data_IF_214991754199
#
_entry.id   IF_214991754199
#
_cell.length_a   1.000
_cell.length_b   1.000
_cell.length_c   1.000
_cell.angle_alpha   90.00
_cell.angle_beta   90.00
_cell.angle_gamma   90.00
#
_symmetry.space_group_name_H-M   'P 1'
#
loop_
_entity.id
_entity.type
_entity.pdbx_description
1 polymer ?
#
# COMPACT_ATOMS: atom_id res chain seq x y z
N UNK A 1 -24.50 7.13 -32.70
CA UNK A 1 -23.88 7.29 -31.02
C UNK A 1 -21.98 8.04 -31.13
N UNK A 2 -21.55 9.20 -31.08
CA UNK A 2 -20.20 9.44 -31.03
C UNK A 2 -19.31 8.47 -29.95
N UNK A 3 -18.60 7.84 -30.26
CA UNK A 3 -17.67 6.95 -29.26
C UNK A 3 -17.03 7.75 -28.29
N UNK A 4 -17.09 7.93 -26.67
CA UNK A 4 -16.81 8.40 -26.00
C UNK A 4 -15.16 8.23 -25.84
N UNK A 5 -14.44 8.99 -25.96
CA UNK A 5 -13.38 8.68 -25.95
C UNK A 5 -12.34 9.62 -24.85
N UNK A 6 -11.75 8.30 -23.77
CA UNK A 6 -11.15 8.82 -23.02
C UNK A 6 -9.69 9.99 -23.29
N UNK A 7 -9.99 10.84 -22.34
CA UNK A 7 -8.49 12.21 -23.05
C UNK A 7 -7.15 11.32 -22.24
N UNK A 8 -6.28 11.23 -23.03
CA UNK A 8 -4.82 10.73 -22.73
C UNK A 8 -3.74 12.07 -21.97
N UNK A 9 -4.52 11.87 -21.07
CA UNK A 9 -3.79 13.01 -19.55
C UNK A 9 -3.00 12.38 -18.77
N UNK A 10 -2.35 11.11 -18.68
CA UNK A 10 -1.51 10.50 -17.94
C UNK A 10 -0.11 10.38 -18.35
N UNK A 11 0.58 11.31 -18.02
CA UNK A 11 1.99 11.05 -18.43
C UNK A 11 2.91 9.86 -17.67
N UNK A 12 3.87 9.28 -17.82
CA UNK A 12 4.63 8.14 -17.10
C UNK A 12 4.82 8.78 -15.82
N UNK A 13 4.91 10.10 -15.31
CA UNK A 13 5.25 10.22 -13.70
C UNK A 13 4.28 9.98 -13.36
N UNK A 14 2.64 10.76 -13.76
CA UNK A 14 1.48 10.40 -13.43
C UNK A 14 1.09 8.66 -12.61
N UNK A 15 1.44 8.03 -13.83
CA UNK A 15 1.54 6.56 -13.69
C UNK A 15 2.62 6.65 -12.54
N UNK A 16 3.72 6.34 -12.67
CA UNK A 16 4.05 6.06 -11.48
C UNK A 16 3.94 6.59 -10.06
N UNK A 17 3.42 7.76 -9.87
CA UNK A 17 2.77 7.95 -8.76
C UNK A 17 1.92 7.69 -8.24
N UNK A 18 0.92 6.90 -9.45
CA UNK A 18 -0.41 6.43 -9.39
C UNK A 18 0.08 4.91 -9.04
N UNK A 19 0.71 4.36 -8.93
CA UNK A 19 0.93 3.14 -8.67
C UNK A 19 2.18 2.44 -7.43
N UNK A 20 2.86 3.57 -7.47
CA UNK A 20 3.81 3.92 -5.69
C UNK A 20 2.71 4.63 -4.69
N UNK A 21 1.62 5.80 -5.23
CA UNK A 21 0.79 6.04 -4.34
C UNK A 21 -0.26 5.07 -3.72
N UNK A 22 -0.71 3.75 -4.70
CA UNK A 22 -1.45 2.30 -4.74
C UNK A 22 -0.84 1.80 -3.83
N UNK A 23 -0.02 1.39 -3.88
CA UNK A 23 0.69 0.53 -3.15
C UNK A 23 1.34 0.48 -1.98
N UNK A 24 2.16 1.69 -1.68
CA UNK A 24 2.44 2.29 -0.32
C UNK A 24 1.14 2.93 0.17
N UNK A 25 1.10 2.84 1.33
CA UNK A 25 -0.50 3.07 2.09
C UNK A 25 -0.21 2.63 3.35
N UNK A 26 -1.36 1.94 3.78
CA UNK A 26 -1.50 1.64 4.92
C UNK A 26 -1.39 0.63 5.25
N UNK A 27 -0.47 -0.54 4.68
CA UNK A 27 -0.07 -2.01 4.29
C UNK A 27 0.90 -2.09 4.94
N UNK A 28 2.28 -1.21 4.86
CA UNK A 28 3.46 -1.49 5.23
C UNK A 28 3.31 -0.81 6.77
N UNK A 29 2.55 -0.02 7.53
CA UNK A 29 2.32 0.57 8.38
C UNK A 29 1.53 -0.54 9.96
N UNK A 30 0.87 -1.50 8.92
CA UNK A 30 -0.21 -2.12 9.83
C UNK A 30 0.22 -3.64 9.69
N UNK A 31 1.15 -4.28 8.06
CA UNK A 31 1.29 -5.71 8.01
C UNK A 31 2.25 -6.34 8.87
N UNK A 32 3.81 -5.42 8.87
CA UNK A 32 4.60 -5.71 9.87
C UNK A 32 4.56 -6.68 10.77
N UNK A 33 3.06 -6.32 11.46
CA UNK A 33 2.68 -7.26 12.65
C UNK A 33 2.09 -8.51 12.71
N UNK A 34 1.30 -8.11 11.48
CA UNK A 34 0.52 -9.36 11.09
C UNK A 34 1.71 -10.13 9.96
N UNK A 35 2.73 -10.25 9.23
CA UNK A 35 3.97 -10.95 9.32
C UNK A 35 4.32 -11.65 10.02
N UNK A 36 4.86 -10.71 11.49
CA UNK A 36 5.54 -11.17 11.81
C UNK A 36 5.26 -12.23 13.20
N UNK A 37 3.88 -12.02 13.28
CA UNK A 37 2.93 -12.95 14.06
C UNK A 37 2.71 -13.92 13.46
N UNK A 38 2.40 -14.47 12.13
CA UNK A 38 2.35 -15.24 11.31
C UNK A 38 3.67 -16.39 10.92
N UNK A 39 4.52 -15.39 11.22
CA UNK A 39 6.25 -16.12 10.79
C UNK A 39 6.77 -16.40 12.07
N UNK A 40 6.61 -16.16 13.09
CA UNK A 40 7.58 -15.82 14.18
C UNK A 40 8.69 -15.31 14.56
N UNK A 41 9.48 -15.55 13.40
CA UNK A 41 10.70 -14.79 13.74
C UNK A 41 11.58 -13.66 12.65
N UNK A 42 12.07 -13.28 13.15
CA UNK A 42 12.36 -11.87 12.01
C UNK A 42 13.14 -12.11 10.58
N UNK A 43 13.98 -13.34 10.32
CA UNK A 43 14.71 -13.63 9.41
C UNK A 43 13.71 -14.04 8.34
N UNK A 44 12.81 -15.08 9.21
CA UNK A 44 11.19 -15.58 8.26
C UNK A 44 10.29 -14.14 7.47
N UNK A 45 9.83 -13.55 9.01
CA UNK A 45 8.97 -12.27 7.97
C UNK A 45 10.05 -11.66 7.11
N UNK A 46 11.59 -11.54 7.17
CA UNK A 46 12.17 -10.80 6.08
C UNK A 46 11.79 -11.18 4.75
N UNK A 47 12.08 -12.93 4.69
CA UNK A 47 11.83 -13.64 3.57
C UNK A 47 10.54 -13.39 2.83
N UNK A 48 9.41 -13.60 3.87
CA UNK A 48 8.13 -13.57 3.44
C UNK A 48 7.84 -11.89 2.64
N UNK A 49 8.22 -10.94 3.46
CA UNK A 49 8.40 -9.65 2.63
C UNK A 49 8.71 -9.83 0.65
N UNK A 50 9.70 -10.54 1.23
CA UNK A 50 10.66 -10.40 -0.43
C UNK A 50 10.13 -11.47 -1.16
N UNK A 51 9.50 -12.03 -0.23
CA UNK A 51 8.51 -13.36 -1.29
C UNK A 51 7.70 -12.38 -2.12
N UNK A 52 6.78 -11.94 -1.46
CA UNK A 52 5.49 -11.46 -1.34
C UNK A 52 6.07 -10.17 -2.98
N UNK A 53 6.84 -10.04 -2.96
CA UNK A 53 7.49 -8.31 -3.07
C UNK A 53 7.80 -9.25 -4.99
N UNK A 54 8.43 -10.10 -4.78
CA UNK A 54 8.61 -10.86 -6.41
C UNK A 54 7.49 -11.68 -6.87
N UNK A 55 6.72 -12.57 -6.16
CA UNK A 55 5.19 -12.67 -6.36
C UNK A 55 3.96 -11.49 -6.92
N UNK A 56 4.58 -10.74 -6.39
CA UNK A 56 3.56 -9.11 -7.09
C UNK A 56 4.37 -8.84 -8.23
N UNK A 57 5.90 -8.97 -8.70
CA UNK A 57 6.25 -8.60 -9.92
C UNK A 57 5.94 -9.21 -11.05
N UNK A 58 5.99 -11.04 -10.77
CA UNK A 58 5.57 -11.63 -11.64
C UNK A 58 4.02 -11.58 -11.83
N UNK A 59 3.09 -11.01 -11.07
CA UNK A 59 2.11 -10.97 -11.47
C UNK A 59 1.82 -9.55 -12.36
N UNK A 60 2.59 -8.42 -11.59
CA UNK A 60 2.32 -7.15 -12.47
C UNK A 60 3.02 -7.41 -13.66
N UNK A 61 3.99 -8.25 -14.08
CA UNK A 61 4.40 -8.58 -15.44
C UNK A 61 3.25 -9.35 -16.52
N UNK A 62 2.85 -9.90 -15.64
CA UNK A 62 1.49 -10.86 -16.53
C UNK A 62 0.49 -9.44 -17.20
N UNK A 63 0.43 -8.96 -15.74
CA UNK A 63 -0.98 -7.68 -16.18
C UNK A 63 -0.26 -6.52 -17.45
N UNK A 64 0.85 -6.20 -17.15
CA UNK A 64 1.38 -5.59 -18.53
C UNK A 64 1.63 -6.06 -19.47
N UNK A 65 1.41 -7.34 -19.73
CA UNK A 65 1.63 -8.23 -20.73
C UNK A 65 0.09 -7.23 -21.60
N UNK A 66 -0.77 -8.13 -20.35
CA UNK A 66 -2.61 -8.21 -20.65
C UNK A 66 -3.02 -7.12 -21.18
N UNK A 67 -2.57 -5.57 -20.56
CA UNK A 67 -2.82 -4.18 -20.22
C UNK A 67 -2.44 -3.69 -21.44
N UNK A 68 -1.16 -4.21 -22.63
CA UNK A 68 -0.61 -4.00 -23.78
C UNK A 68 -1.07 -4.20 -24.80
N UNK A 69 -1.60 -5.61 -24.32
CA UNK A 69 -2.11 -6.83 -25.56
C UNK A 69 -4.33 -5.98 -25.62
N UNK A 70 -5.23 -6.12 -24.97
CA UNK A 70 -6.07 -5.41 -24.79
C UNK A 70 -6.58 -3.71 -24.47
N UNK A 71 -6.79 -3.47 -25.41
CA UNK A 71 -6.96 -2.13 -25.56
C UNK A 71 -8.18 -1.54 -24.84
N UNK A 72 -8.66 -2.23 -24.47
CA UNK A 72 -9.69 -1.75 -23.79
C UNK A 72 -9.73 -1.24 -22.08
N UNK A 73 -10.24 -0.34 -21.79
CA UNK A 73 -10.35 0.00 -20.17
C UNK A 73 -11.18 -0.59 -19.20
N UNK A 74 -10.99 -1.02 -18.20
CA UNK A 74 -11.82 -2.00 -17.12
C UNK A 74 -11.11 -2.89 -16.77
N UNK A 75 -9.55 -2.80 -16.78
CA UNK A 75 -8.88 -4.17 -16.16
C UNK A 75 -9.18 -5.19 -16.04
N UNK A 76 -8.71 -5.76 -14.78
CA UNK A 76 -9.34 -7.61 -14.82
C UNK A 76 -10.62 -8.02 -15.38
N UNK A 77 -12.12 -6.82 -15.10
CA UNK A 77 -13.08 -7.38 -16.07
C UNK A 77 -13.00 -7.74 -17.66
N UNK A 78 -12.54 -6.63 -17.70
CA UNK A 78 -12.24 -7.03 -19.34
C UNK A 78 -11.20 -7.89 -19.84
N UNK A 79 -10.32 -8.55 -19.40
CA UNK A 79 -8.84 -9.29 -19.37
C UNK A 79 -10.26 -10.87 -19.35
N UNK A 80 -10.87 -10.80 -18.14
CA UNK A 80 -11.88 -11.74 -17.86
C UNK A 80 -13.01 -12.21 -18.79
N UNK A 81 -13.54 -10.80 -19.51
CA UNK A 81 -14.58 -11.03 -20.42
C UNK A 81 -13.96 -11.47 -21.64
N UNK A 82 -12.92 -11.00 -21.69
CA UNK A 82 -12.26 -11.66 -23.60
C UNK A 82 -11.41 -12.78 -23.30
N UNK A 83 -11.46 -13.40 -22.21
CA UNK A 83 -10.51 -14.59 -22.32
C UNK A 83 -11.70 -15.87 -21.69
N UNK A 84 -12.44 -15.80 -20.75
CA UNK A 84 -13.21 -16.80 -20.22
C UNK A 84 -15.03 -16.23 -20.49
N UNK A 85 -15.18 -15.28 -20.94
CA UNK A 85 -16.57 -14.89 -21.24
C UNK A 85 -17.37 -13.92 -20.14
N UNK A 86 -18.86 -13.77 -20.49
CA UNK A 86 -19.67 -13.26 -19.56
C UNK A 86 -20.07 -13.66 -18.44
N UNK A 87 -20.32 -15.14 -18.20
CA UNK A 87 -20.35 -15.51 -16.78
C UNK A 87 -19.53 -15.06 -15.54
N UNK A 88 -18.05 -15.36 -15.92
CA UNK A 88 -17.33 -15.58 -14.63
C UNK A 88 -16.54 -14.15 -15.04
N UNK A 89 -16.78 -12.99 -15.78
CA UNK A 89 -16.30 -11.80 -15.89
C UNK A 89 -17.85 -10.93 -15.04
N UNK A 90 -19.10 -11.40 -14.90
CA UNK A 90 -19.84 -11.21 -14.28
C UNK A 90 -20.21 -11.00 -12.63
N UNK A 91 -19.31 -12.44 -12.65
CA UNK A 91 -19.29 -13.04 -10.99
C UNK A 91 -17.63 -12.47 -10.39
N UNK A 92 -16.86 -11.97 -11.54
CA UNK A 92 -16.25 -10.97 -11.38
C UNK A 92 -16.34 -9.72 -10.45
N UNK A 93 -16.74 -8.97 -11.74
CA UNK A 93 -17.53 -7.97 -10.96
C UNK A 93 -18.67 -7.81 -9.75
N UNK A 94 -19.26 -9.11 -9.58
CA UNK A 94 -20.11 -8.89 -8.20
C UNK A 94 -19.26 -8.58 -7.22
N UNK A 95 -18.46 -9.25 -7.13
CA UNK A 95 -17.24 -10.05 -5.71
C UNK A 95 -16.56 -8.71 -5.55
N UNK A 96 -16.25 -8.08 -6.81
CA UNK A 96 -15.44 -7.14 -6.80
C UNK A 96 -16.03 -5.73 -6.46
N UNK A 97 -17.80 -5.60 -7.04
CA UNK A 97 -18.28 -4.02 -6.16
C UNK A 97 -18.84 -4.60 -4.79
N UNK A 98 -19.14 -5.77 -4.40
CA UNK A 98 -20.27 -5.85 -3.39
C UNK A 98 -18.96 -6.45 -1.96
N UNK A 99 -18.00 -7.03 -2.34
CA UNK A 99 -16.95 -7.19 -1.11
C UNK A 99 -15.97 -7.05 -1.63
N UNK A 100 -14.67 -6.83 -2.58
CA UNK A 100 -13.94 -6.29 -2.73
C UNK A 100 -13.22 -4.85 -2.24
N UNK A 101 -13.98 -4.63 -3.10
CA UNK A 101 -13.31 -2.76 -2.88
C UNK A 101 -14.07 -2.18 -1.78
N UNK A 102 -15.45 -2.25 -1.34
CA UNK A 102 -15.67 -1.68 -0.32
C UNK A 102 -14.76 -2.32 0.82
N UNK A 103 -14.90 -3.64 1.55
CA UNK A 103 -13.69 -4.27 1.98
C UNK A 103 -12.26 -3.19 2.22
N UNK A 104 -11.85 -3.15 0.99
CA UNK A 104 -10.63 -2.59 1.03
C UNK A 104 -10.56 -1.26 1.61
N UNK A 105 -11.27 -0.20 0.65
CA UNK A 105 -12.16 1.46 1.31
C UNK A 105 -12.11 1.11 2.74
N UNK A 106 -13.07 0.64 3.21
CA UNK A 106 -12.97 0.88 4.94
C UNK A 106 -12.00 0.43 5.55
N UNK A 107 -11.35 -0.80 5.28
CA UNK A 107 -9.71 -1.11 5.84
C UNK A 107 -8.56 0.39 5.78
N UNK A 108 -8.76 0.85 4.83
CA UNK A 108 -7.02 2.18 4.26
C UNK A 108 -8.17 3.24 4.85
N UNK A 109 -9.58 3.74 4.97
CA UNK A 109 -10.11 5.06 5.56
C UNK A 109 -10.38 4.44 7.30
N UNK A 110 -10.47 3.28 7.78
CA UNK A 110 -10.34 3.15 9.28
C UNK A 110 -8.82 3.77 9.49
N UNK A 111 -7.98 3.11 8.81
CA UNK A 111 -6.43 3.08 9.30
C UNK A 111 -6.13 5.06 8.89
N UNK A 112 -7.08 5.55 8.14
CA UNK A 112 -6.52 7.10 8.19
C UNK A 112 -6.99 8.08 9.53
N UNK A 113 -8.23 7.43 9.62
CA UNK A 113 -8.73 8.21 10.67
C UNK A 113 -8.20 7.52 12.41
N UNK A 114 -7.90 6.43 12.36
CA UNK A 114 -6.93 6.07 13.64
C UNK A 114 -5.92 6.56 13.65
N UNK A 115 -4.95 6.82 12.56
CA UNK A 115 -3.52 7.24 12.65
C UNK A 115 -3.81 8.69 12.61
N UNK A 116 -4.63 9.52 11.94
CA UNK A 116 -5.25 10.69 12.15
C UNK A 116 -5.60 11.52 13.58
N UNK A 117 -6.40 10.87 14.46
CA UNK A 117 -6.28 11.17 15.79
C UNK A 117 -5.40 10.29 17.10
N UNK A 118 -4.64 9.56 16.63
CA UNK A 118 -3.55 8.85 17.61
C UNK A 118 -3.01 10.32 18.16
N UNK A 119 -2.34 10.95 17.60
CA UNK A 119 -1.87 12.25 18.60
C UNK A 119 -2.84 12.94 19.51
N UNK A 120 -3.88 13.16 18.84
CA UNK A 120 -4.56 13.57 19.69
C UNK A 120 -5.40 13.23 21.05
N UNK A 121 -5.13 12.02 21.49
CA UNK A 121 -5.59 10.88 22.12
C UNK A 121 -4.52 10.19 22.62
N UNK A 122 -3.32 10.19 22.21
CA UNK A 122 -2.05 9.56 23.08
C UNK A 122 -2.19 10.28 24.66
N UNK A 123 -1.38 9.03 25.51
CA UNK A 123 -1.49 7.98 25.59
C UNK A 123 -2.54 6.73 25.49
N UNK A 124 -3.77 7.34 25.43
CA UNK A 124 -5.07 6.59 25.45
C UNK A 124 -5.63 5.89 23.91
N UNK A 125 -6.40 4.87 23.85
CA UNK A 125 -7.09 4.77 22.74
C UNK A 125 -8.26 6.05 22.25
N UNK A 126 -8.14 6.24 21.06
CA UNK A 126 -8.67 7.34 20.19
C UNK A 126 -10.30 6.53 20.67
N UNK A 127 -11.42 7.38 20.82
CA UNK A 127 -12.69 7.06 20.79
C UNK A 127 -13.09 6.01 19.59
N UNK A 128 -13.85 4.99 19.02
CA UNK A 128 -14.02 4.46 18.23
C UNK A 128 -15.44 5.18 17.31
N UNK A 129 -16.22 6.06 17.81
CA UNK A 129 -17.54 6.85 16.93
C UNK A 129 -16.28 8.02 16.07
N UNK A 130 -15.63 8.50 17.11
CA UNK A 130 -14.74 9.99 16.30
C UNK A 130 -13.74 9.04 15.23
N UNK A 131 -13.00 7.98 15.72
CA UNK A 131 -12.51 7.23 14.42
C UNK A 131 -12.89 6.86 12.96
N UNK A 132 -14.71 6.59 13.02
CA UNK A 132 -15.56 6.36 12.51
C UNK A 132 -15.71 7.31 11.89
N UNK A 133 -15.89 8.42 12.35
CA UNK A 133 -16.53 9.73 11.79
C UNK A 133 -15.45 10.70 11.17
N UNK A 134 -14.22 10.55 11.80
CA UNK A 134 -12.85 11.13 10.84
C UNK A 134 -13.13 9.87 9.54
N UNK A 135 -12.92 9.01 9.44
CA UNK A 135 -12.56 8.36 8.49
C UNK A 135 -13.70 8.12 7.45
N UNK A 136 -14.97 8.48 7.88
CA UNK A 136 -16.28 8.98 7.06
C UNK A 136 -15.93 10.17 6.35
N UNK A 137 -15.56 11.29 6.99
CA UNK A 137 -15.20 12.74 6.41
C UNK A 137 -13.96 12.42 5.70
N UNK A 138 -12.90 11.96 5.54
CA UNK A 138 -11.53 11.26 4.67
C UNK A 138 -12.33 10.64 3.25
N UNK A 139 -13.18 10.19 3.35
CA UNK A 139 -13.89 9.07 2.58
C UNK A 139 -14.40 9.88 1.59
N UNK A 140 -15.26 10.83 2.19
CA UNK A 140 -16.26 11.65 1.31
C UNK A 140 -15.65 12.91 1.13
N UNK A 141 -14.44 13.48 1.59
CA UNK A 141 -13.81 14.09 0.97
C UNK A 141 -13.17 14.24 -0.19
N UNK A 142 -12.42 12.82 -0.40
CA UNK A 142 -12.24 12.52 -1.52
C UNK A 142 -12.92 11.91 -2.93
N UNK A 143 -14.01 11.40 -2.48
CA UNK A 143 -15.26 11.02 -3.27
C UNK A 143 -15.69 12.37 -4.41
N UNK A 144 -15.96 13.56 -2.95
CA UNK A 144 -16.25 14.76 -3.30
C UNK A 144 -14.88 15.48 -4.71
N UNK A 145 -14.05 15.53 -3.97
CA UNK A 145 -12.77 15.85 -5.06
C UNK A 145 -12.45 14.90 -6.30
N UNK A 146 -12.64 13.74 -6.44
CA UNK A 146 -12.37 12.86 -7.58
C UNK A 146 -13.73 13.12 -8.54
N UNK A 147 -14.65 13.44 -8.09
CA UNK A 147 -16.26 13.66 -8.76
C UNK A 147 -16.35 14.77 -9.30
N UNK A 148 -15.57 15.68 -8.96
CA UNK A 148 -15.37 16.96 -9.12
C UNK A 148 -14.10 17.36 -10.19
N UNK A 149 -13.29 17.39 -10.11
CA UNK A 149 -12.08 17.22 -11.00
C UNK A 149 -10.91 16.45 -11.17
N UNK A 150 -11.12 15.67 -11.88
CA UNK A 150 -9.61 14.11 -12.33
C UNK A 150 -8.37 14.92 -12.17
N UNK A 151 -8.34 16.20 -12.50
CA UNK A 151 -6.84 17.48 -13.00
C UNK A 151 -6.29 17.65 -10.97
N UNK A 152 -7.18 17.69 -10.58
CA UNK A 152 -7.29 18.02 -9.22
C UNK A 152 -6.49 16.89 -8.41
N UNK A 153 -7.10 15.84 -8.93
CA UNK A 153 -7.11 14.83 -7.66
C UNK A 153 -5.86 13.79 -8.75
N UNK A 154 -4.95 14.13 -9.49
CA UNK A 154 -3.87 13.89 -10.34
C UNK A 154 -3.32 14.50 -9.73
N UNK A 155 -3.61 15.73 -9.22
CA UNK A 155 -1.89 16.53 -9.01
C UNK A 155 -1.74 16.11 -7.23
N UNK A 156 -3.12 16.06 -6.71
CA UNK A 156 -2.95 15.54 -5.19
C UNK A 156 -2.56 14.33 -4.61
N UNK A 157 -2.68 13.17 -5.81
CA UNK A 157 -2.11 11.79 -6.14
C UNK A 157 -0.38 12.14 -5.96
N UNK A 158 0.15 13.11 -6.40
CA UNK A 158 1.55 13.48 -6.41
C UNK A 158 1.83 13.89 -5.90
N UNK A 159 1.36 14.77 -5.01
CA UNK A 159 1.74 15.49 -4.17
C UNK A 159 2.02 14.43 -2.90
N UNK A 160 0.85 13.44 -2.40
CA UNK A 160 0.63 12.53 -1.70
C UNK A 160 1.93 11.77 -1.64
N UNK A 161 2.20 11.28 -2.90
CA UNK A 161 3.20 10.13 -3.29
C UNK A 161 4.93 10.84 -2.91
N UNK A 162 4.77 12.04 -3.18
CA UNK A 162 5.75 12.91 -2.52
C UNK A 162 5.63 12.64 -0.71
N UNK A 163 4.79 12.97 0.13
CA UNK A 163 4.82 12.82 1.06
C UNK A 163 4.98 11.25 1.63
N UNK A 164 4.78 10.43 1.11
CA UNK A 164 4.62 8.94 1.42
C UNK A 164 6.15 8.54 1.70
N UNK A 165 6.36 8.70 -0.03
CA UNK A 165 7.98 8.79 0.02
C UNK A 165 9.20 9.31 1.00
N UNK A 166 8.70 10.36 1.40
CA UNK A 166 9.40 11.07 2.88
C UNK A 166 9.04 10.16 3.78
N UNK A 167 7.79 9.84 4.11
CA UNK A 167 7.08 9.36 5.75
C UNK A 167 8.26 7.96 5.45
N UNK A 168 8.23 7.44 4.25
CA UNK A 168 9.49 5.56 4.16
C UNK A 168 10.92 6.56 4.78
N UNK A 169 11.30 7.32 4.14
CA UNK A 169 12.69 7.76 4.02
C UNK A 169 12.93 8.13 5.85
N UNK A 170 12.11 8.93 6.06
CA UNK A 170 12.09 9.45 7.96
C UNK A 170 12.53 7.82 9.00
N UNK A 171 12.00 6.66 8.28
CA UNK A 171 11.80 5.65 9.04
C UNK A 171 13.33 4.61 8.46
N UNK A 172 13.80 4.56 7.12
CA UNK A 172 14.76 4.19 6.76
C UNK A 172 15.86 5.01 6.70
N UNK A 173 15.94 5.94 6.86
CA UNK A 173 17.55 6.62 6.98
C UNK A 173 17.93 6.34 8.34
N UNK A 174 17.37 7.05 9.49
CA UNK A 174 17.35 6.76 10.77
C UNK A 174 17.93 5.16 11.10
N UNK A 175 16.87 4.07 10.88
CA UNK A 175 17.11 2.91 10.92
C UNK A 175 18.55 2.51 10.49
N UNK A 176 18.90 2.51 9.50
CA UNK A 176 19.75 2.09 8.72
C UNK A 176 20.99 3.17 9.36
N UNK A 177 21.31 4.35 9.57
CA UNK A 177 22.42 5.08 10.73
C UNK A 177 22.42 4.10 11.77
N UNK A 178 21.48 3.78 12.58
CA UNK A 178 21.40 2.84 13.95
C UNK A 178 21.94 1.47 13.51
N UNK A 179 21.76 1.08 12.62
CA UNK A 179 22.26 -0.03 12.19
C UNK A 179 23.64 0.02 11.86
N UNK A 180 24.32 1.06 11.06
CA UNK A 180 25.34 1.31 10.98
C UNK A 180 26.45 1.37 11.94
N UNK A 181 25.88 2.04 13.48
CA UNK A 181 26.48 2.14 14.71
C UNK A 181 26.61 0.71 15.39
N UNK A 182 25.68 -0.36 14.91
CA UNK A 182 26.07 -1.62 15.05
C UNK A 182 25.14 -2.05 16.42
N UNK A 183 23.92 -1.30 16.53
CA UNK A 183 22.56 -1.94 16.80
C UNK A 183 22.03 -3.35 15.85
N UNK A 184 22.75 -4.37 16.14
CA UNK A 184 22.69 -5.31 15.28
C UNK A 184 21.78 -6.46 16.30
N UNK A 185 22.45 -6.36 17.74
CA UNK A 185 21.41 -7.38 18.95
C UNK A 185 19.89 -8.19 18.30
N UNK A 186 19.05 -7.04 17.86
CA UNK A 186 17.55 -7.90 17.38
C UNK A 186 17.88 -8.76 16.01
N UNK A 187 18.85 -8.79 15.63
CA UNK A 187 19.36 -9.62 14.63
C UNK A 187 19.99 -10.90 15.25
N UNK A 188 20.38 -11.33 16.19
CA UNK A 188 21.26 -12.07 16.73
C UNK A 188 19.48 -13.45 16.65
N UNK A 189 20.06 -14.39 16.47
CA UNK A 189 19.59 -15.67 16.22
C UNK A 189 17.91 -15.17 15.16
N UNK A 190 18.31 -15.04 13.92
CA UNK A 190 16.98 -14.36 12.91
C UNK A 190 16.24 -15.62 12.78
N UNK A 191 16.46 -16.72 12.87
CA UNK A 191 15.88 -18.12 12.26
C UNK A 191 15.21 -18.75 13.48
N UNK A 192 15.55 -18.49 14.85
CA UNK A 192 15.08 -19.11 15.79
C UNK A 192 14.07 -20.10 15.73
N UNK A 193 14.21 -21.52 15.48
CA UNK A 193 13.80 -22.18 15.94
C UNK A 193 12.62 -22.74 16.06
N UNK A 194 12.42 -22.27 17.54
CA UNK A 194 11.77 -22.39 18.52
C UNK A 194 10.47 -21.27 18.27
N UNK A 195 10.47 -20.38 17.73
CA UNK A 195 9.63 -19.22 17.10
C UNK A 195 9.64 -19.14 15.85
N UNK A 196 9.75 -20.39 15.07
CA UNK A 196 9.05 -20.43 13.45
C UNK A 196 7.37 -20.74 13.67
N UNK A 197 6.33 -20.27 13.04
CA UNK A 197 5.39 -20.74 12.53
C UNK A 197 5.20 -21.01 11.34
N UNK A 198 5.06 -22.50 10.72
CA UNK A 198 5.30 -22.37 9.26
C UNK A 198 4.15 -22.85 9.24
N UNK A 199 2.77 -23.12 10.16
CA UNK A 199 1.48 -23.60 10.26
C UNK A 199 1.01 -22.34 9.53
N UNK A 200 1.29 -21.10 10.17
CA UNK A 200 1.04 -19.62 9.85
C UNK A 200 1.22 -19.31 8.93
N UNK A 201 1.94 -19.73 7.97
CA UNK A 201 2.93 -19.11 6.58
C UNK A 201 1.94 -18.45 5.51
N UNK A 202 0.73 -19.30 5.25
CA UNK A 202 -0.16 -18.87 4.38
C UNK A 202 -0.84 -17.07 4.77
N UNK A 203 -1.28 -17.31 6.55
CA UNK A 203 -1.41 -15.72 6.53
C UNK A 203 -1.02 -14.35 6.42
N UNK A 204 0.40 -15.31 7.03
CA UNK A 204 1.84 -14.32 7.07
C UNK A 204 1.82 -13.35 5.15
N UNK A 205 1.49 -14.56 4.19
CA UNK A 205 1.32 -13.82 3.00
C UNK A 205 0.50 -13.14 2.99
N UNK A 206 -0.78 -14.00 3.35
CA UNK A 206 -1.98 -12.61 2.79
C UNK A 206 -1.74 -11.06 3.64
N UNK A 207 -1.13 -10.79 5.11
CA UNK A 207 -0.84 -9.52 5.19
C UNK A 207 0.27 -9.04 4.51
N UNK A 208 1.16 -9.71 3.90
CA UNK A 208 2.57 -9.19 3.02
C UNK A 208 2.25 -8.82 1.90
N UNK A 209 1.10 -9.56 0.97
CA UNK A 209 0.66 -9.65 -0.27
C UNK A 209 -0.86 -8.33 0.08
N UNK A 210 -1.53 -8.03 1.50
CA UNK A 210 -2.04 -6.85 1.37
C UNK A 210 -0.93 -5.41 0.94
N UNK A 211 -0.31 -5.44 1.83
CA UNK A 211 0.75 -4.54 1.46
C UNK A 211 1.67 -4.11 0.25
N UNK A 212 1.35 -4.95 -0.64
CA UNK A 212 2.14 -4.89 -2.43
C UNK A 212 0.59 -4.95 -2.81
N UNK A 213 -0.32 -5.04 -2.50
CA UNK A 213 -1.33 -4.41 -3.42
C UNK A 213 -1.70 -3.15 -4.26
N UNK A 214 -2.00 -3.14 -5.53
CA UNK A 214 -2.15 -2.21 -6.29
C UNK A 214 -1.35 -1.87 -7.31
N UNK A 215 -0.53 -2.84 -7.53
CA UNK A 215 0.64 -2.79 -8.81
C UNK A 215 -0.18 -2.70 -10.18
N UNK A 216 -1.38 -3.64 -9.95
CA UNK A 216 -2.64 -3.80 -10.94
C UNK A 216 -3.24 -1.85 -11.86
N UNK A 217 -3.35 -1.04 -10.74
CA UNK A 217 -3.94 0.30 -11.35
C UNK A 217 -3.93 0.92 -12.56
N UNK A 218 -2.69 0.42 -13.22
CA UNK A 218 -2.44 1.32 -14.46
C UNK A 218 -3.07 0.31 -15.56
N UNK A 219 -3.71 -0.94 -15.37
CA UNK A 219 -4.32 -1.35 -16.21
C UNK A 219 -6.15 -0.82 -16.42
N UNK A 220 -6.36 -0.27 -15.27
CA UNK A 220 -7.86 0.54 -15.52
C UNK A 220 -7.61 1.82 -16.00
N UNK A 221 -6.95 2.25 -16.29
CA UNK A 221 -6.09 3.86 -16.64
C UNK A 221 -5.50 3.71 -18.25
N UNK A 222 -5.49 2.36 -18.60
CA UNK A 222 -4.88 2.24 -19.87
C UNK A 222 -5.16 3.20 -21.11
N UNK A 223 -6.28 3.27 -21.23
CA UNK A 223 -6.75 4.65 -22.69
C UNK A 223 -6.40 5.88 -22.23
N UNK A 224 -5.92 6.29 -20.90
CA UNK A 224 -5.62 7.88 -20.23
C UNK A 224 -4.42 7.60 -20.82
N UNK A 225 -3.75 6.67 -20.56
CA UNK A 225 -1.85 6.61 -20.65
C UNK A 225 -1.31 7.38 -22.25
N UNK A 226 -0.16 8.17 -21.79
CA UNK A 226 0.58 8.30 -23.43
C UNK A 226 1.25 7.59 -23.50
N UNK A 227 1.23 6.57 -24.38
CA UNK A 227 2.13 5.71 -25.15
C UNK A 227 2.52 4.57 -24.04
N UNK A 228 0.87 3.85 -23.98
CA UNK A 228 0.70 2.89 -22.85
C UNK A 228 1.96 1.47 -23.42
N UNK A 229 2.15 0.96 -24.50
CA UNK A 229 3.11 -0.25 -24.80
C UNK A 229 4.20 0.02 -24.52
N UNK A 230 4.86 1.43 -24.16
CA UNK A 230 5.95 1.56 -23.51
C UNK A 230 5.90 2.07 -22.00
N UNK A 231 4.87 2.80 -21.91
CA UNK A 231 4.72 3.04 -20.34
C UNK A 231 3.89 2.73 -19.07
N UNK A 232 3.50 0.99 -19.75
CA UNK A 232 2.95 0.62 -18.65
C UNK A 232 3.76 -0.26 -18.01
N UNK A 233 4.44 -1.42 -19.05
CA UNK A 233 5.91 -2.47 -18.55
C UNK A 233 6.94 -1.26 -17.38
N UNK A 234 7.16 -0.04 -18.20
CA UNK A 234 7.97 0.77 -17.35
C UNK A 234 7.69 1.22 -16.18
N UNK A 235 6.32 1.48 -15.73
CA UNK A 235 5.81 2.18 -14.81
C UNK A 235 5.73 0.82 -13.57
N UNK A 236 5.38 -0.06 -14.68
CA UNK A 236 5.37 -0.98 -13.29
C UNK A 236 6.54 -1.62 -12.81
N UNK A 237 7.44 -1.93 -13.78
CA UNK A 237 8.72 -2.70 -13.23
C UNK A 237 9.26 -1.69 -12.15
N UNK A 238 9.30 -0.51 -12.34
CA UNK A 238 10.58 0.65 -11.70
C UNK A 238 9.66 0.61 -10.37
N UNK A 239 8.10 0.67 -10.60
CA UNK A 239 7.22 1.01 -9.27
C UNK A 239 7.34 -0.08 -8.16
N UNK A 240 7.46 -1.17 -8.49
CA UNK A 240 7.22 -2.70 -7.91
C UNK A 240 8.55 -2.58 -6.91
N UNK A 241 9.72 -2.57 -7.74
CA UNK A 241 11.41 -2.94 -7.65
C UNK A 241 11.05 -1.53 -6.40
N UNK A 242 10.86 -0.56 -6.64
CA UNK A 242 10.98 0.59 -5.52
C UNK A 242 10.23 0.30 -4.56
N UNK A 243 9.34 -0.20 -4.33
CA UNK A 243 8.22 -0.41 -3.19
C UNK A 243 8.63 -1.85 -2.34
N UNK A 244 9.39 -2.83 -3.30
CA UNK A 244 9.98 -4.14 -2.93
C UNK A 244 11.39 -3.35 -1.69
N UNK A 245 12.32 -2.28 -2.25
CA UNK A 245 13.55 -1.75 -1.60
C UNK A 245 13.29 -1.47 -0.42
N UNK A 246 11.83 -0.30 -0.77
CA UNK A 246 11.62 0.73 0.19
C UNK A 246 10.79 -0.49 1.13
N UNK A 247 10.05 -0.93 1.21
CA UNK A 247 9.18 -2.28 2.28
C UNK A 247 10.16 -2.79 3.46
N UNK A 248 11.62 -3.89 2.29
CA UNK A 248 12.50 -4.67 2.46
C UNK A 248 13.23 -3.32 3.86
N UNK A 249 13.49 -2.71 3.57
CA UNK A 249 14.63 -1.25 3.61
C UNK A 249 13.64 -0.85 5.77
N UNK A 250 12.80 -0.66 5.21
CA UNK A 250 11.55 -0.16 6.23
C UNK A 250 11.71 -1.14 7.52
N UNK A 251 10.97 -2.37 6.68
CA UNK A 251 11.13 -3.76 7.97
C UNK A 251 12.74 -3.21 8.75
N UNK A 252 13.72 -3.80 8.16
CA UNK A 252 14.91 -4.03 8.68
C UNK A 252 14.83 -2.82 9.56
N UNK A 253 14.63 -1.32 9.16
CA UNK A 253 14.59 -0.46 10.08
C UNK A 253 13.94 -0.38 11.77
N UNK A 254 12.67 -1.29 11.58
CA UNK A 254 11.44 -1.38 12.51
C UNK A 254 12.61 -2.30 13.52
N UNK A 255 13.00 -3.18 12.80
CA UNK A 255 13.78 -4.30 13.87
C UNK A 255 14.77 -4.16 13.99
N UNK A 256 15.86 -2.71 13.83
CA UNK A 256 17.06 -2.34 14.47
C UNK A 256 16.60 -1.56 15.61
N UNK A 257 15.17 -1.34 16.25
CA UNK A 257 14.58 -0.50 17.12
C UNK A 257 14.13 -1.47 17.83
N UNK A 258 13.00 -2.29 17.81
CA UNK A 258 12.06 -2.83 17.76
C UNK A 258 12.39 -4.19 18.04
N UNK A 259 11.83 -4.78 19.06
CA UNK A 259 12.37 -6.33 19.46
C UNK A 259 10.57 -7.09 18.94
N UNK A 260 10.60 -8.42 18.75
CA UNK A 260 9.58 -8.86 18.54
C UNK A 260 8.66 -9.04 19.48
N UNK A 261 8.53 -9.02 20.50
CA UNK A 261 7.42 -8.76 21.28
C UNK A 261 6.93 -7.10 21.52
N UNK A 262 7.96 -6.40 21.18
CA UNK A 262 7.95 -4.79 21.01
C UNK A 262 6.62 -4.91 19.68
N UNK A 263 6.80 -5.60 18.65
CA UNK A 263 6.52 -4.99 17.39
C UNK A 263 4.93 -5.83 17.52
N UNK A 264 4.96 -6.72 18.02
CA UNK A 264 3.64 -7.80 18.51
C UNK A 264 2.76 -6.99 19.38
N UNK A 265 3.21 -6.27 20.74
CA UNK A 265 2.58 -5.30 21.39
C UNK A 265 2.02 -3.85 20.78
N UNK A 266 2.73 -3.80 20.07
CA UNK A 266 2.57 -1.93 19.58
C UNK A 266 1.11 -2.27 18.49
N UNK A 267 0.31 -1.06 18.75
CA UNK A 267 -1.08 -0.83 17.93
C UNK A 267 -0.29 -0.08 16.78
N UNK A 268 0.67 0.26 16.66
CA UNK A 268 0.94 1.53 15.06
C UNK A 268 2.65 0.99 15.64
N UNK A 269 3.46 0.21 14.51
CA UNK A 269 4.97 -0.24 14.64
C UNK A 269 5.24 1.21 14.26
N UNK A 270 5.09 2.04 12.86
CA UNK A 270 5.77 2.98 12.56
C UNK A 270 6.17 4.34 13.96
N UNK A 271 4.72 4.66 14.76
CA UNK A 271 4.90 5.36 15.95
C UNK A 271 5.63 4.86 17.22
N UNK A 272 5.45 3.66 17.36
CA UNK A 272 6.54 2.60 18.36
C UNK A 272 8.29 3.10 17.93
N UNK A 273 8.13 2.95 16.93
CA UNK A 273 9.86 3.21 16.13
C UNK A 273 10.12 4.34 16.20
N UNK A 274 9.41 5.55 15.57
CA UNK A 274 9.04 6.83 16.22
C UNK A 274 9.85 7.44 17.68
N UNK A 275 8.74 6.47 18.38
CA UNK A 275 9.30 6.94 20.07
C UNK A 275 10.48 6.69 20.87
N UNK A 276 11.03 5.51 19.95
CA UNK A 276 12.25 4.76 20.16
C UNK A 276 13.41 5.92 19.93
N UNK A 277 13.27 6.00 18.67
CA UNK A 277 14.61 6.37 17.35
C UNK A 277 14.28 7.78 17.51
N UNK A 278 13.26 8.75 17.49
CA UNK A 278 13.19 10.32 17.43
C UNK A 278 11.81 10.39 18.62
N UNK A 279 12.05 10.95 19.44
CA UNK A 279 11.21 11.54 20.65
C UNK A 279 10.45 12.63 19.93
N UNK A 280 10.80 13.91 19.58
CA UNK A 280 10.53 14.81 18.70
C UNK A 280 9.47 14.80 17.54
N UNK A 281 9.96 13.69 16.77
CA UNK A 281 9.19 13.16 15.43
C UNK A 281 8.05 12.51 15.83
N UNK A 282 7.82 11.82 17.10
CA UNK A 282 6.70 11.03 17.66
C UNK A 282 5.06 11.67 17.07
N UNK A 283 4.70 12.98 16.83
CA UNK A 283 3.66 13.19 17.02
C UNK A 283 3.27 13.60 15.11
N UNK A 284 4.73 13.47 14.36
CA UNK A 284 4.01 13.56 12.92
C UNK A 284 4.21 12.51 12.36
N UNK A 285 4.67 11.32 13.01
CA UNK A 285 4.78 9.75 11.74
C UNK A 285 3.24 9.37 12.15
N UNK A 286 2.21 9.36 12.81
CA UNK A 286 0.75 9.22 12.69
C UNK A 286 0.12 10.13 11.21
N UNK A 287 0.66 11.57 11.59
CA UNK A 287 -0.13 12.34 10.11
C UNK A 287 0.66 12.14 8.93
N UNK A 288 1.71 11.66 9.10
CA UNK A 288 2.37 11.57 7.28
C UNK A 288 1.83 10.11 7.16
N UNK A 289 1.72 8.94 8.23
CA UNK A 289 1.02 7.90 7.72
C UNK A 289 -0.46 7.92 7.30
N UNK A 290 -1.33 8.73 7.78
CA UNK A 290 -2.84 9.37 7.74
C UNK A 290 -2.92 9.48 6.57
N UNK A 291 -2.38 10.96 5.90
CA UNK A 291 -2.09 11.32 4.38
C UNK A 291 -1.43 10.02 3.58
N UNK A 292 -0.73 9.27 4.37
CA UNK A 292 -0.07 8.25 3.32
C UNK A 292 -1.81 6.88 3.04
N UNK A 293 -2.50 6.80 3.68
CA UNK A 293 -3.84 5.93 3.69
C UNK A 293 -4.52 7.20 2.73
N UNK A 294 -4.42 8.31 3.17
CA UNK A 294 -5.21 9.44 2.32
C UNK A 294 -5.21 9.21 0.51
N UNK A 295 -3.66 9.11 0.21
CA UNK A 295 -3.00 9.29 -1.06
C UNK A 295 -3.71 8.00 -1.62
N UNK A 296 -3.81 6.91 -0.77
CA UNK A 296 -3.97 5.56 -1.31
C UNK A 296 -5.62 5.56 -1.47
N UNK A 297 -6.25 5.86 -0.64
CA UNK A 297 -8.10 6.11 -1.01
C UNK A 297 -8.11 6.76 -2.25
N UNK A 298 -7.32 8.25 -2.85
CA UNK A 298 -7.49 8.64 -3.89
C UNK A 298 -7.20 8.15 -5.33
N UNK A 299 -6.08 7.48 -5.13
CA UNK A 299 -6.25 6.53 -6.54
C UNK A 299 -6.95 5.53 -6.37
N UNK A 300 -7.10 4.15 -5.11
CA UNK A 300 -8.63 3.80 -5.04
C UNK A 300 -9.61 4.33 -5.76
N UNK A 301 -10.19 5.46 -5.20
CA UNK A 301 -11.46 6.11 -5.76
C UNK A 301 -11.48 6.13 -7.21
N UNK A 302 -10.34 6.85 -7.54
CA UNK A 302 -9.87 7.58 -8.89
C UNK A 302 -9.91 6.37 -10.18
N UNK A 303 -9.82 5.20 -9.67
CA UNK A 303 -9.73 3.76 -10.58
C UNK A 303 -11.78 3.16 -10.08
N UNK A 304 -12.20 3.16 -9.03
CA UNK A 304 -13.04 2.45 -8.66
C UNK A 304 -13.90 2.88 -10.39
N UNK A 305 -14.39 3.93 -10.47
CA UNK A 305 -15.02 4.13 -11.98
C UNK A 305 -14.95 3.96 -12.80
N UNK A 306 -13.85 3.50 -13.48
CA UNK A 306 -13.70 2.31 -14.65
C UNK A 306 -13.91 1.24 -14.73
#
# INVERSE_FOLDING_TARGET
>A
QEPVFLRKKITLLRAFSLLIGSMVGSGIFISPKGVLKNSGSVGLSLVVWFACGVLSMFGALCYAELGTRITKSGGHYIYILETLGRLPSFLFLWAEFFAIRPANSAVISLAFGSYMLEPFFAPCAPPVPAVKLVSLLGYYMILALNSWSVTWSGQLQMALSVVKLLALALIIVPGMMLLAQGHTEKFQDPFDRQSLVLDKLPLAFYAGMFAYSGWFQTSFVREELLRPERNIPLAVIVSVITVIVGYMLTNVSYYTVLGTQDVLASPAVAVSFAQRAFKSLTSVIPILVSLSCFGTMNGGIFTFSR
#
